data_IF_522803213186
#
_entry.id   IF_522803213186
#
_cell.length_a   1.000
_cell.length_b   1.000
_cell.length_c   1.000
_cell.angle_alpha   90.00
_cell.angle_beta   90.00
_cell.angle_gamma   90.00
#
_symmetry.space_group_name_H-M   'P 1'
#
loop_
_entity.id
_entity.type
_entity.pdbx_description
1 polymer ?
#
# COMPACT_ATOMS: atom_id res chain seq x y z
N UNK A 1 -25.92 -12.23 21.82
CA UNK A 1 -24.36 -11.47 21.62
C UNK A 1 -23.74 -11.98 22.53
N UNK A 2 -23.03 -13.60 23.06
CA UNK A 2 -22.27 -13.82 23.87
C UNK A 2 -21.20 -12.99 23.86
N UNK A 3 -20.94 -12.24 25.15
CA UNK A 3 -19.48 -11.59 24.59
C UNK A 3 -18.66 -12.83 25.26
N UNK A 4 -18.23 -13.26 24.34
CA UNK A 4 -16.58 -14.76 24.61
C UNK A 4 -15.55 -13.64 24.99
N UNK A 5 -14.66 -14.33 25.46
CA UNK A 5 -13.68 -13.57 26.03
C UNK A 5 -12.76 -13.47 24.75
N UNK A 6 -12.33 -12.32 24.24
CA UNK A 6 -11.25 -12.20 23.23
C UNK A 6 -9.97 -12.64 23.81
N UNK A 7 -9.42 -13.62 22.82
CA UNK A 7 -8.09 -14.47 23.25
C UNK A 7 -6.78 -13.64 22.81
N UNK A 8 -5.91 -13.95 23.59
CA UNK A 8 -4.36 -12.97 24.02
C UNK A 8 -3.86 -13.16 21.60
N UNK A 9 -4.34 -14.56 21.28
CA UNK A 9 -4.37 -14.74 20.28
C UNK A 9 -4.82 -14.46 19.07
N UNK A 10 -6.15 -13.90 19.44
CA UNK A 10 -6.76 -12.85 18.78
C UNK A 10 -6.64 -11.40 18.57
N UNK A 11 -5.97 -11.05 19.79
CA UNK A 11 -5.38 -9.76 19.65
C UNK A 11 -3.86 -9.55 19.16
N UNK A 12 -3.36 -10.43 18.98
CA UNK A 12 -2.27 -10.49 18.30
C UNK A 12 -2.24 -10.56 16.86
N UNK A 13 -3.14 -11.23 16.61
CA UNK A 13 -3.81 -11.62 14.99
C UNK A 13 -4.00 -10.34 14.37
N UNK A 14 -4.70 -9.48 14.94
CA UNK A 14 -5.28 -8.16 14.97
C UNK A 14 -4.27 -7.04 14.90
N UNK A 15 -3.53 -7.26 16.15
CA UNK A 15 -1.74 -6.12 16.06
C UNK A 15 -1.62 -6.28 14.60
N UNK A 16 -0.99 -7.52 13.91
CA UNK A 16 -0.39 -7.51 12.95
C UNK A 16 -1.34 -7.25 11.83
N UNK A 17 -2.13 -7.10 11.56
CA UNK A 17 -2.72 -6.51 10.75
C UNK A 17 -3.03 -4.88 10.43
N UNK A 18 -3.43 -4.58 11.72
CA UNK A 18 -2.78 -3.24 11.88
C UNK A 18 -1.72 -2.40 11.74
N UNK A 19 -0.21 -3.49 12.33
CA UNK A 19 0.91 -3.30 11.57
C UNK A 19 1.15 -3.04 10.31
N UNK A 20 0.33 -4.69 9.61
CA UNK A 20 0.32 -4.23 8.37
C UNK A 20 0.24 -2.96 7.23
N UNK A 21 -1.03 -2.63 7.46
CA UNK A 21 -1.77 -1.80 6.94
C UNK A 21 -1.20 -0.48 7.45
N UNK A 22 -0.59 -0.04 8.51
CA UNK A 22 0.23 1.10 8.52
C UNK A 22 1.43 1.50 7.87
N UNK A 23 1.91 0.04 7.75
CA UNK A 23 3.18 0.06 6.58
C UNK A 23 2.85 0.50 5.22
N UNK A 24 1.92 -0.12 4.73
CA UNK A 24 1.50 0.32 3.73
C UNK A 24 0.75 2.00 3.66
N UNK A 25 0.79 2.29 4.63
CA UNK A 25 -0.03 3.80 4.45
C UNK A 25 1.71 4.74 4.27
N UNK A 26 2.54 4.34 5.21
CA UNK A 26 3.58 4.97 4.90
C UNK A 26 4.50 4.23 3.80
N UNK A 27 4.08 3.34 2.66
CA UNK A 27 4.44 3.26 1.57
C UNK A 27 3.89 4.54 0.64
N UNK A 28 2.31 4.69 0.97
CA UNK A 28 2.36 5.20 0.27
C UNK A 28 2.94 6.84 0.34
N UNK A 29 3.07 7.34 1.66
CA UNK A 29 3.39 9.00 1.88
C UNK A 29 4.81 8.89 1.63
N UNK A 30 5.79 8.00 1.28
CA UNK A 30 7.04 7.29 0.76
C UNK A 30 7.48 7.41 -0.61
N UNK A 31 5.97 7.21 -1.12
CA UNK A 31 6.38 7.48 -2.65
C UNK A 31 7.28 7.54 -3.57
N UNK A 32 7.62 8.68 -3.23
CA UNK A 32 8.96 9.28 -3.94
C UNK A 32 10.08 8.94 -3.82
N UNK A 33 10.44 8.03 -2.45
CA UNK A 33 11.69 7.13 -2.31
C UNK A 33 11.77 5.94 -3.28
N UNK A 34 10.16 5.37 -3.29
CA UNK A 34 10.61 4.38 -4.40
C UNK A 34 10.38 4.19 -5.54
N UNK A 35 10.88 5.70 -6.10
CA UNK A 35 11.29 5.83 -7.68
C UNK A 35 12.57 5.47 -7.61
N UNK A 36 13.37 5.40 -6.75
CA UNK A 36 15.14 4.75 -6.69
C UNK A 36 14.81 3.18 -7.04
N UNK A 37 15.07 2.51 -7.78
CA UNK A 37 15.36 1.05 -7.97
C UNK A 37 15.65 0.61 -6.74
N UNK A 38 16.60 0.49 -6.51
CA UNK A 38 16.74 -0.32 -5.60
C UNK A 38 16.60 -0.22 -4.37
N UNK A 39 15.98 1.04 -3.93
CA UNK A 39 15.40 1.03 -2.92
C UNK A 39 13.71 0.54 -2.79
N UNK A 40 13.27 0.38 -4.28
CA UNK A 40 11.74 -0.06 -4.63
C UNK A 40 12.18 -1.63 -4.32
N UNK A 41 13.13 -2.46 -4.93
CA UNK A 41 13.28 -3.88 -4.99
C UNK A 41 13.34 -4.41 -3.16
N UNK A 42 14.40 -3.27 -2.74
CA UNK A 42 14.81 -3.13 -0.97
C UNK A 42 13.12 -3.70 -0.24
N UNK A 43 12.16 -2.61 -0.78
CA UNK A 43 10.94 -2.74 0.06
C UNK A 43 10.31 -3.79 -0.59
N UNK A 44 10.12 -4.44 -1.61
CA UNK A 44 9.56 -5.13 -2.85
C UNK A 44 9.89 -6.22 -1.97
N UNK A 45 10.98 -6.60 -1.52
CA UNK A 45 11.42 -7.91 -0.63
C UNK A 45 11.04 -8.00 0.98
N UNK A 46 11.03 -6.69 1.61
CA UNK A 46 10.22 -6.68 2.64
C UNK A 46 8.43 -7.34 2.75
N UNK A 47 8.02 -6.47 1.78
CA UNK A 47 6.78 -6.80 1.79
C UNK A 47 6.08 -7.74 1.45
N UNK A 48 7.09 -8.36 0.31
CA UNK A 48 6.85 -10.04 0.14
C UNK A 48 6.82 -10.74 0.98
N UNK A 49 8.14 -10.63 2.32
CA UNK A 49 8.18 -11.83 3.28
C UNK A 49 6.94 -11.11 4.18
N UNK A 50 6.34 -10.08 4.04
CA UNK A 50 5.35 -9.69 5.18
C UNK A 50 4.14 -10.55 4.66
N UNK A 51 3.94 -10.48 3.59
CA UNK A 51 2.44 -11.32 2.62
C UNK A 51 2.84 -12.79 2.87
N UNK A 52 4.28 -13.46 2.63
CA UNK A 52 4.11 -15.16 2.96
C UNK A 52 4.08 -15.02 4.96
N UNK A 53 4.31 -14.42 5.52
CA UNK A 53 3.87 -14.83 6.92
C UNK A 53 1.92 -14.73 7.04
N UNK A 54 1.55 -14.12 6.31
CA UNK A 54 -0.29 -14.15 6.16
C UNK A 54 -0.49 -15.22 5.79
N UNK A 55 0.29 -16.21 4.77
CA UNK A 55 0.16 -17.47 4.12
C UNK A 55 0.19 -18.39 4.93
N UNK A 56 1.39 -18.06 5.65
CA UNK A 56 1.53 -19.06 7.22
C UNK A 56 0.45 -18.87 7.57
N UNK A 57 0.47 -17.85 8.32
CA UNK A 57 -1.39 -17.77 9.72
C UNK A 57 -2.06 -18.39 8.54
N UNK A 58 -2.23 -18.43 7.64
CA UNK A 58 -3.80 -19.00 6.64
C UNK A 58 -3.23 -20.59 7.12
N UNK A 59 -2.47 -20.84 6.45
CA UNK A 59 -2.08 -22.72 6.47
C UNK A 59 -2.32 -23.10 8.04
N UNK A 60 -1.71 -22.40 8.75
CA UNK A 60 -2.20 -22.68 10.42
C UNK A 60 -2.91 -22.78 11.13
N UNK A 61 -4.11 -22.32 10.86
CA UNK A 61 -5.53 -21.81 10.84
C UNK A 61 -5.33 -20.77 12.35
N UNK A 62 -4.00 -19.53 11.81
CA UNK A 62 -4.33 -18.93 12.91
C UNK A 62 -4.83 -17.74 12.03
N UNK A 63 -6.26 -17.63 11.55
CA UNK A 63 -7.28 -16.55 11.04
C UNK A 63 -8.14 -16.23 11.67
N UNK A 64 -8.81 -15.25 12.01
CA UNK A 64 -10.36 -14.97 12.55
C UNK A 64 -10.81 -14.32 11.65
N UNK A 65 -10.49 -13.89 10.52
CA UNK A 65 -11.43 -13.30 9.34
C UNK A 65 -11.41 -14.10 8.37
N UNK A 66 -12.29 -14.15 7.36
CA UNK A 66 -12.56 -14.74 6.18
C UNK A 66 -11.10 -15.24 5.85
N UNK A 67 -10.62 -16.28 4.77
CA UNK A 67 -9.47 -16.70 4.52
C UNK A 67 -8.69 -15.61 3.83
N UNK A 68 -9.99 -15.16 2.62
CA UNK A 68 -8.99 -14.19 1.64
C UNK A 68 -8.59 -12.64 2.62
N UNK A 69 -9.70 -12.19 3.39
CA UNK A 69 -9.45 -11.29 3.48
C UNK A 69 -7.46 -10.71 4.64
N UNK A 70 -7.33 -12.15 5.14
CA UNK A 70 -6.15 -11.73 6.42
C UNK A 70 -5.01 -11.69 5.25
N UNK A 71 -4.43 -12.59 3.71
CA UNK A 71 -4.05 -12.58 2.92
C UNK A 71 -3.77 -11.10 2.19
N UNK A 72 -5.00 -10.12 2.07
CA UNK A 72 -5.47 -9.29 1.22
C UNK A 72 -4.62 -8.04 2.26
N UNK A 73 -4.90 -7.78 3.16
CA UNK A 73 -4.53 -7.44 4.38
C UNK A 73 -2.98 -7.25 4.74
N UNK A 74 -1.98 -8.58 4.62
CA UNK A 74 -0.61 -9.02 5.15
C UNK A 74 0.18 -8.26 3.95
N UNK A 75 -0.80 -8.73 2.39
CA UNK A 75 -0.08 -8.30 1.22
C UNK A 75 -0.25 -6.65 0.65
N UNK A 76 -0.95 -5.77 2.05
CA UNK A 76 -1.21 -4.73 1.27
C UNK A 76 -0.23 -3.63 1.20
N UNK A 77 1.12 -3.89 1.82
CA UNK A 77 2.37 -3.45 1.62
C UNK A 77 3.09 -3.93 -0.04
N UNK A 78 2.87 -4.63 -0.03
CA UNK A 78 3.40 -5.30 -1.61
C UNK A 78 2.57 -4.75 -2.92
N UNK A 79 1.14 -4.76 -2.31
CA UNK A 79 0.03 -4.62 -3.13
C UNK A 79 0.43 -2.72 -3.56
N UNK A 80 0.88 -2.01 -2.69
CA UNK A 80 0.65 -0.82 -2.21
C UNK A 80 1.96 -0.27 -3.19
N UNK A 81 3.34 -0.89 -3.19
CA UNK A 81 4.70 -0.71 -4.20
C UNK A 81 4.19 -0.53 -5.80
N UNK A 82 3.13 -1.97 -5.68
CA UNK A 82 3.21 -2.04 -6.95
C UNK A 82 2.83 -1.19 -7.65
N UNK A 83 1.81 -0.85 -6.99
CA UNK A 83 0.80 0.34 -7.49
C UNK A 83 1.22 1.51 -7.98
N UNK A 84 2.54 1.88 -6.76
CA UNK A 84 2.73 3.34 -7.28
C UNK A 84 4.09 3.50 -8.34
N UNK A 85 4.67 2.07 -8.24
CA UNK A 85 5.03 1.99 -9.22
C UNK A 85 4.41 1.80 -10.72
N UNK A 86 3.94 1.34 -10.91
CA UNK A 86 2.91 1.22 -12.12
C UNK A 86 2.07 2.37 -12.48
N UNK A 87 1.52 3.48 -11.35
CA UNK A 87 1.21 4.89 -11.53
C UNK A 87 1.93 5.77 -11.81
N UNK A 88 3.59 5.73 -11.64
CA UNK A 88 4.75 6.03 -11.77
C UNK A 88 4.82 5.86 -13.35
N UNK A 89 5.47 4.51 -13.92
CA UNK A 89 5.49 4.68 -14.87
C UNK A 89 4.30 4.83 -16.14
N UNK A 90 2.97 4.62 -15.49
CA UNK A 90 1.79 4.84 -16.42
C UNK A 90 1.90 6.83 -16.74
N UNK A 91 2.65 7.26 -16.13
CA UNK A 91 2.61 8.90 -15.87
C UNK A 91 3.73 9.42 -17.15
N UNK A 92 4.82 8.57 -16.91
CA UNK A 92 5.74 9.20 -17.14
C UNK A 92 6.04 8.50 -18.80
N UNK A 93 5.12 7.67 -18.54
CA UNK A 93 5.01 7.13 -20.23
C UNK A 93 3.89 7.98 -21.04
N UNK A 94 2.60 8.18 -20.26
CA UNK A 94 1.40 9.18 -21.18
C UNK A 94 1.80 10.17 -21.24
N UNK A 95 2.74 11.12 -20.37
CA UNK A 95 2.56 12.63 -20.25
C UNK A 95 4.17 13.07 -20.76
N UNK A 96 5.20 12.34 -20.55
CA UNK A 96 6.54 12.30 -20.94
C UNK A 96 6.91 13.32 -19.84
N UNK A 97 7.14 13.32 -18.72
CA UNK A 97 7.63 14.23 -17.71
C UNK A 97 7.92 13.45 -16.52
N UNK A 98 8.67 13.58 -15.48
CA UNK A 98 8.82 13.33 -14.52
C UNK A 98 7.85 13.84 -13.53
N UNK A 99 6.51 12.79 -13.06
CA UNK A 99 5.93 13.02 -12.42
C UNK A 99 6.43 13.25 -10.84
N UNK A 100 5.94 14.19 -10.05
CA UNK A 100 6.34 14.23 -8.56
C UNK A 100 5.12 15.04 -7.88
N UNK A 101 4.97 14.09 -6.48
CA UNK A 101 3.74 14.40 -5.34
C UNK A 101 4.03 16.12 -5.14
N UNK A 102 3.02 16.58 -4.96
CA UNK A 102 2.76 17.63 -4.22
C UNK A 102 2.41 17.65 -2.94
N UNK A 103 3.09 18.17 -2.21
CA UNK A 103 2.93 18.63 -0.53
C UNK A 103 2.82 20.25 -0.10
N UNK A 104 1.69 20.86 0.38
CA UNK A 104 1.85 21.94 0.47
C UNK A 104 2.72 22.74 -0.05
N UNK A 105 1.79 22.74 -1.51
CA UNK A 105 2.06 23.57 -3.00
C UNK A 105 3.48 23.35 -3.05
N UNK A 106 4.47 22.82 -2.43
CA UNK A 106 5.69 22.07 -3.28
C UNK A 106 5.79 21.44 -3.63
N UNK A 107 6.83 20.93 -4.28
CA UNK A 107 6.96 19.20 -5.20
C UNK A 107 7.05 18.31 -3.48
N UNK A 108 7.15 17.41 -3.28
CA UNK A 108 7.23 16.67 -2.21
C UNK A 108 9.12 16.19 -2.77
N UNK A 109 9.06 16.46 -1.10
CA UNK A 109 10.77 15.39 -0.96
C UNK A 109 10.01 13.62 -0.88
N UNK A 110 11.04 13.08 -1.02
CA UNK A 110 10.93 11.71 -0.25
C UNK A 110 11.69 11.69 0.89
N UNK A 111 11.61 10.72 2.16
CA UNK A 111 12.46 10.64 3.59
C UNK A 111 13.82 10.78 2.74
N UNK A 112 14.04 10.04 1.81
CA UNK A 112 15.61 9.99 1.59
C UNK A 112 16.06 10.66 0.68
N UNK A 113 15.03 11.24 -0.43
CA UNK A 113 15.42 11.63 -1.84
C UNK A 113 14.69 13.32 -1.93
N UNK A 114 15.67 13.75 -2.11
CA UNK A 114 14.86 15.74 -2.09
C UNK A 114 14.92 15.43 -3.94
N UNK A 115 13.86 16.71 -3.99
CA UNK A 115 13.72 16.38 -5.55
C UNK A 115 14.30 18.14 -5.42
N UNK A 116 14.50 17.97 -7.37
CA UNK A 116 15.19 18.90 -7.69
C UNK A 116 14.66 19.75 -8.98
N UNK A 117 13.27 19.31 -8.86
CA UNK A 117 12.02 20.04 -9.63
C UNK A 117 11.68 21.49 -9.35
N UNK A 118 11.24 22.48 -10.53
CA UNK A 118 10.17 23.32 -10.40
C UNK A 118 9.35 23.03 -10.82
N UNK A 119 8.19 23.68 -9.77
CA UNK A 119 6.42 23.91 -9.84
C UNK A 119 5.97 24.52 -11.20
N UNK A 120 6.42 24.28 -12.53
CA UNK A 120 6.30 24.61 -13.92
C UNK A 120 5.12 23.96 -14.37
N UNK A 121 4.47 22.55 -13.65
CA UNK A 121 3.33 22.33 -13.99
C UNK A 121 2.08 21.76 -13.14
N UNK A 122 2.28 22.68 -12.38
CA UNK A 122 1.03 22.56 -11.17
C UNK A 122 -0.28 21.52 -11.48
N UNK A 123 -0.98 21.38 -12.48
CA UNK A 123 -2.00 21.01 -12.69
C UNK A 123 -1.20 19.15 -12.68
N UNK A 124 -0.57 18.96 -13.71
CA UNK A 124 -0.01 17.62 -13.93
C UNK A 124 0.50 16.94 -12.72
N UNK A 125 0.75 17.63 -11.80
CA UNK A 125 1.75 17.28 -10.55
C UNK A 125 0.44 16.85 -9.52
N UNK A 126 -0.63 17.91 -9.13
CA UNK A 126 -1.66 17.58 -8.46
C UNK A 126 -2.29 16.14 -9.48
N UNK A 127 -2.77 16.20 -10.29
CA UNK A 127 -3.31 14.96 -11.19
C UNK A 127 -2.40 14.18 -10.60
N UNK A 128 -1.43 13.72 -10.82
CA UNK A 128 -0.42 12.98 -10.36
C UNK A 128 -0.54 12.27 -8.52
N UNK A 129 0.15 13.66 -8.14
CA UNK A 129 -0.55 13.26 -6.29
C UNK A 129 -2.06 12.74 -5.85
N UNK A 130 -2.90 13.33 -6.73
CA UNK A 130 -3.85 12.72 -6.25
C UNK A 130 -4.64 11.35 -6.86
N UNK A 131 -4.03 10.90 -7.94
CA UNK A 131 -4.33 9.67 -8.71
C UNK A 131 -3.35 8.66 -7.67
N UNK A 132 -2.04 9.17 -7.21
CA UNK A 132 -1.18 8.33 -6.42
C UNK A 132 -1.34 7.68 -5.23
N UNK A 133 -2.29 8.90 -4.57
CA UNK A 133 -3.26 8.59 -3.22
C UNK A 133 -4.30 8.07 -3.47
N UNK A 134 -5.17 8.17 -4.37
CA UNK A 134 -6.42 7.64 -4.44
C UNK A 134 -6.60 6.44 -5.12
N UNK A 135 -5.91 6.19 -6.42
CA UNK A 135 -6.18 4.71 -6.55
C UNK A 135 -5.96 3.79 -5.98
N UNK A 136 -4.81 3.76 -4.79
CA UNK A 136 -4.43 2.25 -4.36
C UNK A 136 -5.73 2.35 -3.17
N UNK A 137 -6.40 2.84 -2.68
CA UNK A 137 -7.09 2.92 -1.26
C UNK A 137 -8.35 2.76 -2.50
N UNK A 138 -9.03 3.28 -3.39
CA UNK A 138 -10.09 2.86 -4.05
C UNK A 138 -9.96 1.42 -4.46
N UNK A 139 -8.61 0.72 -4.81
CA UNK A 139 -8.41 -0.39 -5.48
C UNK A 139 -8.29 -1.17 -4.21
N UNK A 140 -7.58 -1.17 -2.83
CA UNK A 140 -8.03 -1.88 -1.56
C UNK A 140 -9.48 -1.94 -1.35
N UNK A 141 -10.07 -0.70 -0.87
CA UNK A 141 -11.85 -1.23 -1.11
C UNK A 141 -12.53 -1.97 -1.92
N UNK A 142 -12.24 -1.76 -3.33
CA UNK A 142 -12.51 -2.49 -4.51
C UNK A 142 -12.31 -4.29 -4.29
N UNK A 143 -11.53 -4.52 -4.23
CA UNK A 143 -10.94 -5.87 -3.77
C UNK A 143 -11.49 -6.43 -2.61
N UNK A 144 -11.44 -5.28 -1.31
CA UNK A 144 -11.49 -5.85 -0.15
C UNK A 144 -13.22 -6.27 -0.36
N UNK A 145 -14.45 -5.45 -0.63
CA UNK A 145 -15.30 -5.35 -0.91
C UNK A 145 -15.96 -6.78 -1.83
N UNK A 146 -15.46 -6.83 -3.14
CA UNK A 146 -15.59 -7.84 -4.38
C UNK A 146 -15.08 -9.25 -3.53
N UNK A 147 -14.20 -9.39 -3.22
CA UNK A 147 -13.74 -10.51 -2.57
C UNK A 147 -14.72 -10.94 -1.17
N UNK A 148 -14.89 -9.73 -0.34
CA UNK A 148 -15.76 -10.60 0.59
C UNK A 148 -17.14 -11.11 0.21
N UNK A 149 -17.52 -11.00 -0.51
CA UNK A 149 -18.83 -11.03 -1.52
C UNK A 149 -18.98 -13.12 -2.12
N UNK A 150 -17.59 -12.99 -2.97
CA UNK A 150 -17.53 -13.94 -3.23
C UNK A 150 -17.34 -15.41 -2.46
N UNK A 151 -16.29 -14.96 -1.21
CA UNK A 151 -15.23 -16.00 -0.45
C UNK A 151 -15.81 -15.87 0.75
N UNK A 152 -16.55 -15.17 0.99
CA UNK A 152 -17.36 -15.18 2.87
C UNK A 152 -18.90 -15.81 3.06
N UNK A 153 -19.22 -15.83 1.46
CA UNK A 153 -20.59 -16.79 1.87
C UNK A 153 -20.55 -18.27 1.96
#
# INVERSE_FOLDING_TARGET
MSNEPITLSQVYFYMILVISTLIALIILFTSEDTKDTKRFYKFLKIAAGIGSIGILMEVIGWNYLCPFQCILFMFSPFIALIMVKSITYIFIHLFQKEPFAIYKNTLSDGIWTKNKGKLHHKRYYNLYSTVLLTAPILTFMFLFTFLKETSCT
#
